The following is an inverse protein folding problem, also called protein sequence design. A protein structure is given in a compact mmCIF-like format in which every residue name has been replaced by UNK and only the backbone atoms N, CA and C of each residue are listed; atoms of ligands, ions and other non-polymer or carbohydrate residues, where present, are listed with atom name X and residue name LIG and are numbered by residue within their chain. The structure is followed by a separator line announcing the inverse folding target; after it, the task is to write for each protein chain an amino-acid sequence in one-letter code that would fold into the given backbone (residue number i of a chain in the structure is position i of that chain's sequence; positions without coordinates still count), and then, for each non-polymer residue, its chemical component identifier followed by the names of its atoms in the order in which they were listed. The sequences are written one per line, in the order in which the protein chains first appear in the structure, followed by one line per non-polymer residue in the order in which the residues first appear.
data_IF_089970458569
#
_entry.id   IF_089970458569
#
_cell.length_a   1.000
_cell.length_b   1.000
_cell.length_c   1.000
_cell.angle_alpha   90.00
_cell.angle_beta   90.00
_cell.angle_gamma   90.00
#
_symmetry.space_group_name_H-M   'P 1'
#
loop_
_entity.id
_entity.type
_entity.pdbx_description
1 polymer ?
#
# COMPACT_ATOMS: atom_id res chain seq x y z
N UNK A 1 13.43 -0.89 11.59
CA UNK A 1 13.93 -0.29 9.76
C UNK A 1 12.78 -0.37 8.81
N UNK A 2 12.21 0.71 8.36
CA UNK A 2 11.36 0.94 7.24
C UNK A 2 11.74 1.05 5.89
N UNK A 3 11.32 0.08 5.12
CA UNK A 3 11.96 0.06 3.53
C UNK A 3 12.27 -1.32 2.81
N UNK A 4 12.04 -2.14 4.15
CA UNK A 4 12.13 -3.87 3.56
C UNK A 4 11.20 -4.62 2.29
N UNK A 5 9.72 -3.78 2.50
CA UNK A 5 8.58 -4.23 1.61
C UNK A 5 8.75 -3.21 0.42
N UNK A 6 9.22 -2.22 0.25
CA UNK A 6 9.57 -0.98 -0.58
C UNK A 6 10.82 -1.97 -1.31
N UNK A 7 12.03 -2.30 -0.77
CA UNK A 7 13.02 -2.12 -1.44
C UNK A 7 13.40 -3.98 -2.48
N UNK A 8 12.47 -4.80 -1.46
CA UNK A 8 11.73 -6.09 -1.68
C UNK A 8 11.37 -5.93 -2.93
N UNK A 9 10.19 -5.67 -3.40
CA UNK A 9 9.09 -5.43 -4.16
C UNK A 9 10.02 -4.28 -5.70
N UNK A 10 10.49 -3.52 -5.31
CA UNK A 10 11.44 -2.64 -6.56
C UNK A 10 12.43 -3.83 -7.39
N UNK A 11 13.56 -4.31 -6.40
CA UNK A 11 14.49 -5.13 -6.91
C UNK A 11 13.76 -6.14 -7.72
N UNK A 12 12.84 -6.52 -7.23
CA UNK A 12 11.78 -7.88 -8.01
C UNK A 12 11.33 -7.25 -9.40
N UNK A 13 11.12 -5.91 -9.57
CA UNK A 13 10.46 -5.48 -10.63
C UNK A 13 11.68 -4.62 -11.69
N UNK A 14 12.65 -4.76 -11.27
CA UNK A 14 13.99 -4.33 -11.67
C UNK A 14 14.76 -5.44 -12.37
N UNK A 15 14.90 -6.05 -11.27
CA UNK A 15 15.30 -7.44 -12.01
C UNK A 15 14.48 -7.77 -13.25
N UNK A 16 13.29 -8.41 -13.30
CA UNK A 16 12.42 -8.43 -14.44
C UNK A 16 12.42 -7.54 -15.33
N UNK A 17 12.50 -6.24 -15.55
CA UNK A 17 13.07 -4.87 -16.45
C UNK A 17 14.15 -5.63 -17.29
N UNK A 18 15.11 -5.81 -16.31
CA UNK A 18 16.67 -5.85 -16.57
C UNK A 18 16.91 -7.02 -17.41
N UNK A 19 16.41 -7.97 -16.95
CA UNK A 19 16.11 -9.78 -17.33
C UNK A 19 15.16 -10.53 -17.49
N UNK A 20 13.92 -10.13 -18.33
CA UNK A 20 13.07 -10.59 -18.94
C UNK A 20 13.12 -12.63 -19.04
N UNK A 21 12.76 -12.65 -17.70
CA UNK A 21 12.31 -14.32 -17.85
C UNK A 21 10.94 -14.45 -17.87
N UNK A 22 10.61 -15.47 -17.20
CA UNK A 22 9.00 -16.15 -16.95
C UNK A 22 8.73 -14.51 -16.77
N UNK A 23 7.14 -14.54 -17.12
CA UNK A 23 6.07 -13.69 -16.76
C UNK A 23 5.85 -13.39 -15.34
N UNK A 24 6.35 -12.16 -14.61
CA UNK A 24 5.82 -12.06 -13.29
C UNK A 24 4.66 -12.48 -13.07
N UNK A 25 3.83 -13.26 -12.69
CA UNK A 25 2.74 -13.34 -11.88
C UNK A 25 2.63 -13.28 -10.36
N UNK A 26 1.55 -12.66 -9.44
CA UNK A 26 1.42 -11.96 -8.39
C UNK A 26 2.36 -13.28 -7.36
N UNK A 27 1.62 -14.47 -7.83
CA UNK A 27 2.12 -15.43 -6.77
C UNK A 27 4.01 -15.59 -6.93
N UNK A 28 4.51 -15.17 -8.41
CA UNK A 28 6.06 -15.00 -8.50
C UNK A 28 6.43 -13.78 -8.00
N UNK A 29 5.67 -12.63 -7.91
CA UNK A 29 6.33 -11.57 -7.62
C UNK A 29 6.37 -11.50 -5.81
N UNK A 30 5.29 -12.19 -5.12
CA UNK A 30 5.65 -12.49 -3.42
C UNK A 30 6.87 -13.42 -3.27
N UNK A 31 6.59 -14.73 -3.91
CA UNK A 31 7.83 -15.28 -3.49
C UNK A 31 9.28 -14.74 -3.79
N UNK A 32 9.56 -14.01 -4.88
CA UNK A 32 10.88 -13.46 -5.04
C UNK A 32 10.54 -12.12 -4.13
N UNK A 33 10.22 -11.72 -3.50
CA UNK A 33 10.08 -10.54 -2.51
C UNK A 33 10.73 -10.99 -1.40
N UNK A 34 9.65 -12.69 -0.84
CA UNK A 34 9.98 -12.99 -0.22
C UNK A 34 11.58 -14.15 0.12
N UNK A 35 12.30 -14.26 -1.12
CA UNK A 35 13.24 -14.44 -1.30
C UNK A 35 14.53 -13.26 -0.96
N UNK A 36 14.43 -12.36 -1.77
CA UNK A 36 15.01 -11.02 -1.27
C UNK A 36 14.84 -10.64 0.20
N UNK A 37 14.00 -10.88 0.38
CA UNK A 37 13.64 -10.26 2.26
C UNK A 37 14.66 -11.27 2.97
N UNK A 38 14.51 -12.60 2.52
CA UNK A 38 15.63 -13.79 3.10
C UNK A 38 16.79 -13.32 3.46
N UNK A 39 17.28 -13.01 1.87
CA UNK A 39 19.03 -12.30 1.82
C UNK A 39 19.34 -11.10 2.33
N UNK A 40 17.92 -10.38 2.76
CA UNK A 40 18.25 -9.24 3.35
C UNK A 40 18.64 -9.26 4.95
N UNK A 41 18.11 -10.64 5.18
CA UNK A 41 18.37 -10.59 6.83
C UNK A 41 16.44 -10.46 7.52
N UNK A 42 15.96 -10.34 6.13
CA UNK A 42 14.36 -9.96 6.99
C UNK A 42 13.59 -11.27 6.90
N UNK A 43 12.93 -11.45 8.42
CA UNK A 43 12.07 -12.37 8.59
C UNK A 43 10.42 -12.21 7.89
N UNK A 44 10.17 -10.97 7.45
CA UNK A 44 9.15 -10.50 7.29
C UNK A 44 8.35 -11.34 5.48
N UNK A 45 7.08 -11.73 5.93
CA UNK A 45 6.13 -12.26 4.98
C UNK A 45 5.74 -11.35 3.91
N UNK A 46 6.07 -11.38 2.30
CA UNK A 46 4.89 -10.52 1.65
C UNK A 46 3.77 -10.67 1.60
N UNK A 47 2.72 -9.95 2.23
CA UNK A 47 1.69 -10.50 1.95
C UNK A 47 1.03 -9.63 0.57
N UNK A 48 -0.39 -9.89 -0.24
CA UNK A 48 -0.96 -9.10 -0.77
C UNK A 48 -2.49 -9.59 -0.28
N UNK A 49 -3.01 -7.96 -0.25
CA UNK A 49 -4.81 -7.84 0.30
C UNK A 49 -5.24 -7.64 -1.14
N UNK A 50 -6.69 -7.57 -1.67
CA UNK A 50 -7.40 -6.91 -2.52
C UNK A 50 -8.83 -6.49 -1.91
N UNK A 51 -9.79 -5.73 -3.15
CA UNK A 51 -10.92 -5.21 -3.00
C UNK A 51 -11.79 -6.42 -3.49
N UNK A 52 -11.17 -7.63 -4.28
CA UNK A 52 -11.62 -8.56 -4.97
C UNK A 52 -10.82 -9.55 -5.23
N UNK A 53 -11.76 -10.94 -5.10
CA UNK A 53 -10.67 -11.84 -5.53
C UNK A 53 -10.18 -11.79 -6.88
N UNK A 54 -8.80 -12.29 -7.38
CA UNK A 54 -8.40 -12.31 -8.44
C UNK A 54 -7.73 -13.71 -8.40
N UNK A 55 -6.99 -13.83 -9.52
CA UNK A 55 -6.13 -15.49 -9.79
C UNK A 55 -4.94 -14.97 -10.05
N UNK A 56 -4.22 -15.13 -8.71
CA UNK A 56 -2.76 -15.33 -8.17
C UNK A 56 -2.16 -15.37 -9.11
N UNK A 57 -2.11 -16.50 -10.08
CA UNK A 57 -1.46 -17.00 -10.69
C UNK A 57 -0.90 -16.09 -12.46
N UNK A 58 -2.49 -15.39 -12.75
CA UNK A 58 -1.76 -14.45 -13.51
C UNK A 58 -1.13 -13.05 -13.63
N UNK A 59 -0.33 -12.30 -14.68
CA UNK A 59 0.69 -11.93 -14.87
C UNK A 59 0.47 -10.65 -14.05
N UNK A 60 1.22 -10.00 -13.08
CA UNK A 60 1.15 -9.09 -12.12
C UNK A 60 1.36 -7.44 -13.43
N UNK A 61 0.49 -7.03 -12.53
CA UNK A 61 0.45 -5.71 -13.72
C UNK A 61 0.07 -4.31 -12.78
N UNK A 62 1.16 -3.23 -12.62
CA UNK A 62 1.04 -2.12 -12.12
C UNK A 62 -0.37 -0.92 -12.89
N UNK A 63 -0.08 -0.96 -13.92
CA UNK A 63 -0.40 -0.39 -15.04
C UNK A 63 -1.48 -1.72 -16.20
N UNK A 64 -2.93 -1.85 -15.38
CA UNK A 64 -2.98 -2.78 -16.36
C UNK A 64 -3.17 -2.95 -18.03
N UNK A 65 -2.86 -3.80 -19.08
CA UNK A 65 -2.78 -3.52 -20.10
C UNK A 65 -4.49 -2.35 -21.04
N UNK A 66 -4.97 -3.16 -19.96
CA UNK A 66 -6.41 -2.69 -20.43
C UNK A 66 -6.79 -0.98 -20.14
N UNK A 67 -5.84 -0.69 -19.58
CA UNK A 67 -6.00 1.02 -19.24
C UNK A 67 -5.53 2.31 -20.29
N UNK A 68 -6.40 3.19 -20.19
CA UNK A 68 -6.66 3.79 -21.28
C UNK A 68 -6.81 5.64 -20.48
N UNK A 69 -6.70 5.53 -19.37
CA UNK A 69 -7.14 6.43 -18.52
C UNK A 69 -5.32 6.75 -18.17
N UNK A 70 -5.98 8.08 -17.51
CA UNK A 70 -4.30 9.05 -16.52
C UNK A 70 -3.60 7.63 -15.70
N UNK A 71 -2.19 8.28 -15.14
CA UNK A 71 -1.82 7.42 -14.40
C UNK A 71 -1.53 8.24 -13.06
N UNK A 72 -1.71 8.15 -12.22
CA UNK A 72 -1.89 9.03 -10.92
C UNK A 72 -0.89 8.61 -9.22
N UNK A 73 -0.32 9.15 -8.98
CA UNK A 73 0.06 8.68 -7.66
C UNK A 73 0.02 9.49 -6.48
N UNK A 74 0.03 8.79 -5.16
CA UNK A 74 0.16 9.79 -3.95
C UNK A 74 1.29 8.76 -3.27
N UNK A 75 2.33 9.56 -2.76
CA UNK A 75 3.75 8.91 -2.28
C UNK A 75 4.30 9.56 -0.80
N UNK A 76 4.03 9.10 -0.41
CA UNK A 76 4.56 9.42 1.20
C UNK A 76 5.16 8.82 1.97
N UNK A 77 6.40 9.46 2.61
CA UNK A 77 7.81 9.49 3.11
C UNK A 77 7.79 9.93 4.18
N UNK A 78 7.96 9.28 5.52
CA UNK A 78 8.32 9.98 6.64
C UNK A 78 9.29 9.94 7.44
N UNK A 79 9.96 10.52 7.66
CA UNK A 79 11.78 10.54 8.47
C UNK A 79 11.06 10.73 9.53
N UNK A 80 10.02 11.62 10.46
CA UNK A 80 9.54 12.37 11.72
C UNK A 80 11.01 12.93 12.21
N UNK A 81 11.70 13.58 10.74
CA UNK A 81 13.16 14.47 11.68
C UNK A 81 12.41 15.34 12.32
N UNK A 82 13.78 15.22 13.36
CA UNK A 82 13.85 15.89 15.02
C UNK A 82 13.02 15.12 15.76
N UNK A 83 12.21 14.03 15.79
CA UNK A 83 11.68 13.39 16.66
C UNK A 83 11.87 12.31 17.23
N UNK A 84 11.40 11.83 18.30
CA UNK A 84 11.91 10.54 18.57
C UNK A 84 11.24 9.52 17.82
N UNK A 85 12.19 8.31 17.40
CA UNK A 85 11.52 7.56 16.40
C UNK A 85 12.02 8.10 14.87
N UNK A 86 12.85 8.81 15.13
CA UNK A 86 13.07 8.89 13.77
C UNK A 86 14.04 7.98 12.68
N UNK A 87 13.24 7.91 11.35
CA UNK A 87 13.76 7.30 10.68
C UNK A 87 14.60 7.59 9.33
N UNK A 88 15.43 6.93 8.48
CA UNK A 88 16.48 7.58 7.53
C UNK A 88 15.93 7.20 6.12
N UNK A 89 15.00 6.08 6.23
CA UNK A 89 14.86 5.61 4.89
C UNK A 89 13.29 5.64 4.26
N UNK A 90 12.68 6.78 4.64
CA UNK A 90 11.08 6.36 4.28
C UNK A 90 11.38 7.68 3.10
N UNK A 91 12.27 8.71 3.31
CA UNK A 91 12.38 9.54 1.97
C UNK A 91 13.11 8.98 0.69
N UNK A 92 13.99 8.02 0.25
CA UNK A 92 14.47 7.69 -0.29
C UNK A 92 13.78 6.47 -0.88
N UNK A 93 12.71 5.79 -0.11
CA UNK A 93 11.82 4.76 -0.80
C UNK A 93 11.26 5.01 -1.89
N UNK A 94 10.21 6.59 -1.03
CA UNK A 94 9.50 7.54 -2.21
C UNK A 94 10.18 7.37 -3.26
N UNK A 95 11.19 8.70 -3.37
CA UNK A 95 12.53 8.43 -4.48
C UNK A 95 12.67 7.82 -5.26
N UNK A 96 12.87 6.39 -4.47
CA UNK A 96 12.93 5.12 -5.80
C UNK A 96 11.78 4.90 -6.63
N UNK A 97 10.70 4.65 -5.46
CA UNK A 97 9.26 4.23 -6.17
C UNK A 97 8.86 5.37 -7.40
N UNK A 98 8.92 6.63 -6.90
CA UNK A 98 8.52 7.99 -7.91
C UNK A 98 9.53 7.41 -9.09
N UNK A 99 10.81 7.42 -9.11
CA UNK A 99 11.98 7.09 -10.06
C UNK A 99 11.36 5.86 -11.29
N UNK A 100 11.37 4.79 -10.18
CA UNK A 100 10.32 3.64 -11.21
C UNK A 100 9.21 3.78 -11.75
N UNK A 101 8.43 4.45 -11.11
CA UNK A 101 6.74 4.91 -11.67
C UNK A 101 7.48 5.49 -13.06
N UNK A 102 7.78 6.55 -12.99
CA UNK A 102 7.86 7.31 -14.47
C UNK A 102 8.79 6.52 -15.20
N UNK A 103 9.55 6.27 -14.79
CA UNK A 103 10.75 5.01 -16.05
C UNK A 103 10.13 3.81 -16.99
N UNK A 104 9.71 3.30 -15.69
CA UNK A 104 8.69 1.94 -16.36
C UNK A 104 7.80 1.96 -16.54
N UNK A 105 7.35 2.33 -15.55
CA UNK A 105 5.43 2.69 -15.83
C UNK A 105 4.90 3.89 -16.03
N UNK A 106 5.49 4.40 -16.80
CA UNK A 106 5.10 5.95 -17.43
C UNK A 106 4.11 6.94 -17.07
N UNK A 107 4.17 6.82 -15.65
CA UNK A 107 3.79 7.84 -14.59
C UNK A 107 4.70 9.43 -15.47
N UNK A 108 3.93 10.45 -15.04
CA UNK A 108 4.26 12.31 -15.30
C UNK A 108 4.61 12.55 -13.83
N UNK A 109 5.74 13.36 -13.31
CA UNK A 109 5.97 14.05 -12.24
C UNK A 109 4.76 14.43 -11.79
N UNK A 110 4.08 15.50 -12.95
CA UNK A 110 3.22 16.55 -12.35
C UNK A 110 1.72 15.66 -12.00
N UNK A 111 2.01 14.42 -12.32
CA UNK A 111 0.48 13.35 -11.54
C UNK A 111 1.08 12.71 -11.09
N UNK A 112 2.32 12.69 -9.78
CA UNK A 112 2.42 12.08 -8.74
C UNK A 112 2.38 13.30 -7.91
N UNK A 113 1.67 13.20 -6.52
CA UNK A 113 1.78 13.99 -5.00
C UNK A 113 2.65 13.15 -4.25
N UNK A 114 3.95 14.21 -3.74
CA UNK A 114 4.04 13.76 -3.10
C UNK A 114 4.44 14.53 -1.75
N UNK A 115 4.51 13.73 -0.57
CA UNK A 115 4.13 13.88 1.05
C UNK A 115 5.94 13.71 1.49
N UNK A 116 6.70 14.61 2.10
CA UNK A 116 7.62 14.29 2.86
C UNK A 116 7.97 15.31 3.92
N UNK A 117 8.84 15.06 4.86
CA UNK A 117 9.05 15.94 6.13
C UNK A 117 10.35 16.21 5.97
N UNK A 118 10.81 16.75 4.62
CA UNK A 118 11.73 17.09 4.06
C UNK A 118 12.39 18.43 3.91
N UNK A 119 11.04 19.38 4.09
CA UNK A 119 11.05 20.90 3.64
C UNK A 119 11.26 21.24 2.74
N UNK A 120 11.50 20.22 1.82
CA UNK A 120 10.79 20.80 -0.07
C UNK A 120 9.50 20.43 -0.28
N UNK A 121 8.99 19.30 0.23
CA UNK A 121 8.12 18.70 -0.78
C UNK A 121 6.33 19.00 0.69
N UNK A 122 5.41 18.45 0.37
CA UNK A 122 4.12 18.70 1.16
C UNK A 122 4.30 17.95 2.63
N UNK A 123 4.05 18.48 3.33
CA UNK A 123 4.25 18.08 4.39
C UNK A 123 3.38 16.82 5.12
N UNK A 124 4.31 15.90 5.46
CA UNK A 124 2.99 14.78 5.52
C UNK A 124 1.91 14.66 6.80
N UNK A 125 0.98 16.00 7.12
CA UNK A 125 0.35 16.23 7.95
C UNK A 125 -0.79 14.86 7.81
N UNK A 126 -1.57 14.82 8.97
CA UNK A 126 -3.01 14.21 9.18
C UNK A 126 -3.64 14.65 7.87
N UNK A 127 -4.31 16.53 8.01
CA UNK A 127 -4.80 16.69 6.76
C UNK A 127 -4.20 16.13 5.32
N UNK A 128 -3.05 16.92 5.29
CA UNK A 128 -2.62 16.76 3.99
C UNK A 128 -2.96 15.44 3.86
N UNK A 129 -2.32 14.07 4.15
CA UNK A 129 -2.81 12.67 3.76
C UNK A 129 -4.27 12.66 3.28
N UNK A 130 -5.34 12.99 4.75
CA UNK A 130 -6.49 12.93 4.33
C UNK A 130 -7.32 13.90 2.79
N UNK A 131 -6.76 14.76 2.64
CA UNK A 131 -7.15 16.03 1.24
C UNK A 131 -6.32 14.96 0.28
N UNK A 132 -5.28 13.92 0.18
CA UNK A 132 -4.67 13.32 -0.95
C UNK A 132 -5.52 11.96 -1.45
N UNK A 133 -6.40 11.83 -0.33
CA UNK A 133 -7.52 10.58 -0.01
C UNK A 133 -8.25 10.84 -1.23
N UNK A 134 -8.89 12.32 -0.82
CA UNK A 134 -10.17 13.15 -1.28
C UNK A 134 -9.95 13.44 -2.85
N UNK A 135 -8.37 13.84 -2.90
CA UNK A 135 -7.90 14.44 -4.46
C UNK A 135 -7.91 12.97 -5.10
N UNK A 136 -7.39 12.23 -5.00
CA UNK A 136 -7.41 11.12 -5.76
C UNK A 136 -8.57 10.18 -6.44
N UNK A 137 -9.53 10.20 -5.29
CA UNK A 137 -11.02 10.02 -6.02
C UNK A 137 -11.93 11.15 -6.47
N UNK A 138 -11.59 12.44 -6.19
CA UNK A 138 -12.30 13.52 -6.96
C UNK A 138 -11.48 12.96 -8.43
N UNK A 139 -10.49 12.92 -9.03
CA UNK A 139 -9.86 13.35 -10.49
C UNK A 139 -10.05 12.01 -11.25
N UNK A 140 -10.09 11.00 -10.35
CA UNK A 140 -10.05 9.38 -11.23
C UNK A 140 -11.07 8.81 -11.79
N UNK A 141 -11.10 8.41 -12.80
CA UNK A 141 -12.07 8.20 -13.89
C UNK A 141 -11.89 6.93 -14.62
N UNK A 142 -13.31 6.25 -14.81
CA UNK A 142 -12.99 4.76 -15.55
C UNK A 142 -11.45 5.03 -16.46
N UNK A 143 -10.65 3.42 -16.06
CA UNK A 143 -9.61 3.54 -17.00
C UNK A 143 -8.19 4.38 -16.32
N UNK A 144 -8.23 4.70 -15.35
CA UNK A 144 -7.32 5.89 -14.79
C UNK A 144 -6.59 4.19 -13.54
N UNK A 145 -5.36 4.76 -13.90
CA UNK A 145 -4.34 3.69 -12.72
C UNK A 145 -3.75 5.08 -11.84
N UNK A 146 -4.56 4.25 -10.80
CA UNK A 146 -3.22 4.96 -9.23
C UNK A 146 -2.42 3.96 -8.64
N UNK A 147 -1.32 4.54 -7.78
CA UNK A 147 -0.73 4.32 -7.37
C UNK A 147 -0.28 5.02 -6.04
N UNK A 148 -0.54 3.98 -4.84
CA UNK A 148 -0.55 4.21 -3.54
C UNK A 148 0.87 4.16 -2.83
N UNK A 149 1.58 4.91 -2.21
CA UNK A 149 2.98 4.56 -1.55
C UNK A 149 2.53 5.23 -0.08
N UNK A 150 2.98 4.12 0.95
CA UNK A 150 3.00 4.51 2.20
C UNK A 150 4.22 4.01 2.75
N UNK A 151 5.50 4.88 3.39
CA UNK A 151 6.90 4.52 3.85
C UNK A 151 6.71 5.35 5.58
N UNK A 152 6.83 4.69 6.51
CA UNK A 152 6.80 5.65 7.64
C UNK A 152 6.54 4.63 8.70
N UNK A 153 6.05 5.03 9.95
CA UNK A 153 5.41 4.16 11.36
C UNK A 153 4.39 3.57 11.03
N UNK A 154 4.16 2.70 11.41
CA UNK A 154 2.57 1.89 11.57
C UNK A 154 2.17 1.79 13.19
N UNK A 155 1.66 2.18 13.23
CA UNK A 155 0.94 2.02 14.94
C UNK A 155 -0.27 1.12 15.24
N UNK A 156 -0.59 0.64 16.56
CA UNK A 156 -1.79 0.48 16.55
C UNK A 156 -2.31 1.28 17.61
N UNK A 157 -4.13 1.04 17.66
CA UNK A 157 -4.77 1.76 18.72
C UNK A 157 -5.92 0.97 19.16
N UNK A 158 -6.46 0.73 20.14
CA UNK A 158 -7.72 0.49 20.63
C UNK A 158 -9.31 0.50 19.60
N UNK A 159 -9.56 -0.82 19.09
CA UNK A 159 -10.54 -0.73 18.35
C UNK A 159 -11.64 -0.62 18.60
N UNK A 160 -12.39 0.79 18.37
CA UNK A 160 -14.05 0.74 19.37
C UNK A 160 -15.28 0.37 18.21
N UNK A 161 -15.34 -0.07 17.10
CA UNK A 161 -16.02 -0.60 16.02
C UNK A 161 -16.16 -2.18 16.50
N UNK A 162 -15.49 -2.81 16.99
CA UNK A 162 -15.06 -4.39 17.19
C UNK A 162 -15.11 -5.26 15.84
N UNK A 163 -14.85 -4.60 14.63
CA UNK A 163 -14.62 -5.61 13.32
C UNK A 163 -12.77 -6.45 13.35
N UNK A 164 -11.75 -5.62 14.80
CA UNK A 164 -10.56 -6.40 13.84
C UNK A 164 -10.81 -7.85 15.36
N UNK A 165 -10.19 -8.80 14.82
CA UNK A 165 -10.72 -9.91 15.75
C UNK A 165 -9.62 -9.77 17.03
N UNK A 166 -8.26 -9.11 16.75
CA UNK A 166 -7.67 -8.93 17.78
C UNK A 166 -7.36 -7.04 19.07
N UNK A 167 -8.71 -6.89 18.77
CA UNK A 167 -9.40 -5.72 19.30
C UNK A 167 -8.42 -4.49 18.94
N UNK A 168 -7.48 -4.49 17.68
CA UNK A 168 -6.79 -2.69 17.77
C UNK A 168 -6.99 -2.92 16.55
N UNK A 169 -7.25 -1.33 15.68
CA UNK A 169 -6.99 -1.01 14.65
C UNK A 169 -5.59 -1.03 14.16
N UNK A 170 -5.26 -1.24 13.23
CA UNK A 170 -3.84 -0.49 12.37
C UNK A 170 -3.97 0.55 11.52
N UNK A 171 -3.09 1.19 11.69
CA UNK A 171 -2.86 3.12 11.95
C UNK A 171 -1.51 3.19 11.15
N UNK A 172 -2.00 4.48 10.22
CA UNK A 172 -0.83 5.30 9.51
C UNK A 172 -0.12 6.07 10.82
N UNK A 173 1.00 6.50 10.42
CA UNK A 173 1.41 8.05 11.90
C UNK A 173 2.09 9.13 10.48
N UNK A 174 0.75 10.46 10.67
CA UNK A 174 1.28 11.17 9.97
C UNK A 174 2.61 12.10 11.18
N UNK A 175 2.85 12.85 10.46
CA UNK A 175 4.00 13.50 11.05
C UNK A 175 4.03 14.58 12.58
N UNK A 176 2.57 14.70 12.23
CA UNK A 176 2.19 15.56 13.28
C UNK A 176 0.95 14.91 13.89
N UNK A 177 1.42 13.77 14.50
CA UNK A 177 0.03 12.79 15.31
C UNK A 177 0.26 12.98 16.72
N UNK A 178 1.15 13.55 17.04
CA UNK A 178 1.23 13.75 18.78
C UNK A 178 -0.17 14.92 19.04
N UNK A 179 -0.45 15.87 17.80
CA UNK A 179 -1.24 16.53 18.35
C UNK A 179 -2.56 16.31 17.09
N UNK A 180 -2.50 15.98 16.26
CA UNK A 180 -4.07 15.30 15.58
C UNK A 180 -4.14 14.10 15.42
N UNK A 181 -3.17 13.07 16.20
CA UNK A 181 -3.76 12.07 15.97
C UNK A 181 -3.04 10.82 15.30
N UNK A 182 -3.46 9.89 14.92
CA UNK A 182 -2.92 8.82 14.19
C UNK A 182 -4.33 8.71 13.19
N UNK A 183 -3.94 8.05 11.71
CA UNK A 183 -5.25 7.40 11.04
C UNK A 183 -5.49 6.16 10.90
N UNK A 184 -6.43 5.78 11.40
CA UNK A 184 -7.05 4.15 10.85
C UNK A 184 -7.18 3.56 9.85
N UNK A 185 -6.75 2.35 9.99
CA UNK A 185 -7.19 1.80 8.66
C UNK A 185 -8.68 1.60 8.12
N UNK A 186 -9.74 1.81 8.95
CA UNK A 186 -10.91 2.00 8.65
C UNK A 186 -11.39 3.67 8.32
N UNK A 187 -10.44 4.86 8.41
CA UNK A 187 -10.58 6.16 7.99
C UNK A 187 -9.90 5.36 6.08
N UNK A 188 -8.91 5.06 5.72
CA UNK A 188 -8.04 4.69 5.00
C UNK A 188 -9.36 4.07 3.93
N UNK A 189 -9.78 2.77 4.60
CA UNK A 189 -10.43 2.02 3.66
C UNK A 189 -12.26 2.89 3.09
N UNK A 190 -12.64 3.71 4.33
CA UNK A 190 -13.80 4.51 3.92
C UNK A 190 -13.30 5.90 2.98
N UNK A 191 -12.02 6.64 3.18
CA UNK A 191 -11.69 7.92 2.70
C UNK A 191 -10.91 7.83 1.10
N UNK A 192 -9.86 6.42 1.34
CA UNK A 192 -9.43 6.14 -0.26
C UNK A 192 -10.21 5.14 -0.77
N UNK A 193 -10.29 3.93 -0.15
CA UNK A 193 -11.03 2.75 -1.08
C UNK A 193 -12.40 2.36 -1.48
N UNK A 194 -13.19 3.28 -0.70
CA UNK A 194 -14.51 2.79 -0.79
C UNK A 194 -14.82 3.81 -1.91
N UNK A 195 -14.27 4.94 -1.73
CA UNK A 195 -14.77 5.83 -2.99
C UNK A 195 -14.34 5.56 -4.11
N UNK A 196 -13.37 5.07 -4.57
CA UNK A 196 -12.81 4.43 -5.93
C UNK A 196 -13.56 4.07 -6.60
N UNK A 197 -13.46 4.72 -7.85
CA UNK A 197 -14.50 4.92 -9.07
C UNK A 197 -14.62 3.65 -9.59
N UNK A 198 -16.03 2.95 -10.31
CA UNK A 198 -15.70 1.22 -10.89
C UNK A 198 -14.97 1.61 -12.31
N UNK A 199 -13.85 0.60 -12.12
CA UNK A 199 -13.25 0.76 -13.76
C UNK A 199 -11.90 1.73 -13.14
N UNK A 200 -11.35 1.90 -12.33
CA UNK A 200 -10.40 2.75 -11.75
C UNK A 200 -9.49 1.56 -10.87
N UNK A 201 -8.31 1.45 -11.41
CA UNK A 201 -7.56 0.24 -10.68
C UNK A 201 -6.34 1.07 -9.45
N UNK A 202 -6.02 0.52 -8.47
CA UNK A 202 -5.08 1.37 -8.15
C UNK A 202 -4.13 0.31 -6.86
N UNK A 203 -2.96 -0.15 -7.28
CA UNK A 203 -1.78 -0.86 -6.53
C UNK A 203 -1.59 -0.06 -5.32
N UNK A 204 -1.81 -0.53 -4.59
CA UNK A 204 -0.97 0.17 -2.52
C UNK A 204 -0.14 -0.46 -2.56
N UNK A 205 1.45 -0.03 -2.19
CA UNK A 205 2.79 -0.61 -1.37
C UNK A 205 2.59 -0.28 -0.13
N UNK A 206 2.62 -0.81 1.21
CA UNK A 206 2.33 -0.20 2.25
C UNK A 206 4.15 -0.24 3.09
N UNK A 207 4.81 0.16 3.54
CA UNK A 207 6.01 -0.06 4.13
C UNK A 207 6.21 0.69 5.44
N UNK A 208 5.30 0.00 6.36
CA UNK A 208 5.31 0.12 7.67
C UNK A 208 5.19 -0.47 8.94
N UNK A 209 5.16 -0.98 9.79
CA UNK A 209 5.08 -2.01 10.95
C UNK A 209 3.54 -2.44 11.09
N UNK A 210 3.16 -3.46 11.80
CA UNK A 210 1.86 -3.84 11.62
C UNK A 210 0.92 -2.97 10.29
N UNK A 211 1.68 -3.74 9.60
CA UNK A 211 0.26 -3.22 7.92
C UNK A 211 -0.55 -4.31 7.71
N UNK A 212 -0.63 -5.26 8.45
CA UNK A 212 -1.40 -6.54 8.15
C UNK A 212 -2.73 -6.56 7.48
N UNK A 213 -3.49 -5.41 8.19
CA UNK A 213 -4.91 -5.31 7.59
C UNK A 213 -4.79 -3.70 7.37
N UNK A 214 -4.10 -3.00 7.82
CA UNK A 214 -4.03 -1.43 7.28
C UNK A 214 -4.67 -0.92 5.75
N UNK A 215 -5.96 -1.72 5.01
CA UNK A 215 -6.36 -1.62 4.12
C UNK A 215 -7.97 -2.34 4.28
N UNK A 216 -8.16 -2.75 5.38
CA UNK A 216 -9.08 -3.46 5.66
C UNK A 216 -9.88 -4.33 4.30
N UNK A 217 -9.02 -4.71 3.31
CA UNK A 217 -9.32 -5.51 1.99
C UNK A 217 -9.23 -6.80 2.21
N UNK A 218 -10.80 -7.80 1.66
CA UNK A 218 -11.42 -8.76 2.34
C UNK A 218 -10.68 -9.77 1.49
N UNK A 219 -9.86 -9.62 0.93
CA UNK A 219 -9.01 -11.01 0.26
C UNK A 219 -7.48 -10.48 1.01
N UNK A 220 -7.01 -11.67 0.72
CA UNK A 220 -5.37 -11.85 0.91
C UNK A 220 -5.26 -13.06 0.65
N UNK A 221 -3.78 -12.70 0.00
CA UNK A 221 -2.63 -14.09 -0.36
C UNK A 221 -0.96 -13.69 -0.10
N UNK A 222 -0.99 -14.66 0.60
CA UNK A 222 0.52 -14.52 1.31
C UNK A 222 1.81 -15.82 0.46
N UNK A 223 2.94 -15.12 0.84
CA UNK A 223 3.96 -15.55 -0.24
C UNK A 223 4.17 -17.47 0.07
N UNK A 224 3.38 -17.51 1.23
CA UNK A 224 3.29 -19.40 1.17
C UNK A 224 2.12 -20.12 1.07
N UNK A 225 1.27 -19.26 0.37
CA UNK A 225 0.00 -19.81 -0.53
C UNK A 225 -0.24 -19.98 -1.36
N UNK A 226 -0.98 -20.55 -2.51
CA UNK A 226 -0.98 -20.95 -3.63
C UNK A 226 -2.31 -20.61 -4.27
N UNK A 227 -3.49 -20.01 -3.17
CA UNK A 227 -4.52 -19.35 -4.08
C UNK A 227 -5.06 -18.32 -3.25
N UNK A 228 -5.59 -16.87 -3.93
CA UNK A 228 -6.57 -16.13 -2.71
C UNK A 228 -7.38 -16.77 -1.88
N UNK A 229 -7.95 -15.52 -0.36
CA UNK A 229 -8.18 -16.00 0.37
C UNK A 229 -9.31 -15.09 1.08
N UNK A 230 -9.90 -15.49 1.37
CA UNK A 230 -11.09 -14.91 2.44
C UNK A 230 -10.34 -14.01 3.29
N UNK A 231 -10.38 -12.53 4.08
CA UNK A 231 -9.63 -12.22 5.14
C UNK A 231 -10.43 -11.99 5.90
N UNK A 232 -10.40 -13.34 6.96
CA UNK A 232 -11.70 -13.85 7.74
C UNK A 232 -11.32 -12.85 9.14
N UNK A 233 -10.44 -12.53 9.18
CA UNK A 233 -9.83 -11.56 10.69
C UNK A 233 -9.95 -10.54 10.76
N UNK A 234 -10.88 -9.70 10.15
CA UNK A 234 -11.31 -8.26 9.56
C UNK A 234 -13.18 -8.41 9.44
N UNK A 235 -13.67 -8.18 9.88
CA UNK A 235 -15.67 -8.55 9.45
C UNK A 235 -15.80 -7.20 8.96
N UNK A 236 -15.79 -7.48 7.09
CA UNK A 236 -16.07 -6.74 6.49
C UNK A 236 -17.75 -6.06 6.35
N UNK A 237 -18.40 -7.02 6.67
CA UNK A 237 -20.05 -6.72 7.10
C UNK A 237 -19.84 -5.69 8.00
N UNK A 238 -19.43 -5.55 9.05
CA UNK A 238 -19.58 -4.59 10.13
C UNK A 238 -18.98 -3.32 9.59
N UNK A 239 -17.57 -3.05 8.54
CA UNK A 239 -17.02 -2.16 8.39
C UNK A 239 -18.25 -1.32 6.95
N UNK A 240 -18.51 -2.24 6.26
CA UNK A 240 -18.93 -1.37 4.98
C UNK A 240 -20.45 -1.83 4.95
N UNK A 241 -21.21 -2.67 5.79
CA UNK A 241 -22.45 -3.37 5.82
C UNK A 241 -23.31 -3.58 4.09
N UNK A 242 -22.60 -3.80 2.87
CA UNK A 242 -22.67 -3.62 1.55
C UNK A 242 -21.14 -4.26 0.70
N UNK A 243 -21.00 -5.10 0.88
CA UNK A 243 -19.62 -5.77 0.40
C UNK A 243 -19.53 -5.36 -1.10
N UNK A 244 -20.90 -4.91 -2.14
CA UNK A 244 -20.75 -4.46 -3.67
C UNK A 244 -20.31 -3.25 -3.84
N UNK A 245 -20.14 -2.52 -2.35
CA UNK A 245 -19.63 -1.29 -2.25
C UNK A 245 -18.06 -0.91 -3.10
N UNK A 246 -17.53 -1.74 -2.98
CA UNK A 246 -16.09 -1.64 -3.72
C UNK A 246 -16.17 -1.53 -5.05
N UNK A 247 -16.42 -0.26 -5.60
CA UNK A 247 -16.57 -0.27 -7.25
C UNK A 247 -15.35 -0.65 -7.91
N UNK A 248 -14.30 -0.17 -7.61
CA UNK A 248 -12.62 -0.18 -8.19
C UNK A 248 -12.38 -1.15 -7.83
N UNK A 249 -10.63 -1.76 -8.73
CA UNK A 249 -10.02 -2.47 -7.73
C UNK A 249 -8.47 -1.93 -7.00
N UNK A 250 -8.36 -2.39 -5.94
CA UNK A 250 -7.43 -2.09 -5.18
C UNK A 250 -6.64 -3.43 -4.78
N UNK A 251 -5.73 -3.39 -5.11
CA UNK A 251 -4.18 -4.71 -4.70
C UNK A 251 -3.19 -3.33 -3.82
N UNK A 252 -3.03 -4.54 -2.41
CA UNK A 252 -2.17 -3.91 -1.92
C UNK A 252 -0.75 -4.68 -1.27
N UNK A 253 -0.05 -4.37 -1.67
CA UNK A 253 1.65 -5.11 -0.79
C UNK A 253 2.12 -4.59 0.37
N UNK A 254 2.33 -5.61 1.15
CA UNK A 254 2.44 -5.01 2.93
C UNK A 254 3.56 -6.45 2.94
N UNK A 255 4.48 -6.25 4.30
CA UNK A 255 4.86 -7.19 4.32
C UNK A 255 5.01 -7.58 6.53
N UNK A 256 4.42 -8.60 6.22
CA UNK A 256 3.95 -8.98 7.57
C UNK A 256 5.06 -9.06 8.68
N UNK A 257 5.49 -8.45 9.58
CA UNK A 257 6.08 -8.64 10.52
C UNK A 257 5.96 -10.20 11.56
N UNK A 258 7.03 -11.16 11.58
CA UNK A 258 6.54 -12.43 12.46
C UNK A 258 6.56 -11.74 13.74
N UNK A 259 5.81 -11.00 14.21
CA UNK A 259 5.61 -11.20 15.64
C UNK A 259 4.81 -11.99 15.90
N UNK A 260 5.85 -13.27 16.57
CA UNK A 260 5.50 -14.33 17.23
C UNK A 260 4.14 -15.29 17.20
N UNK A 261 4.36 -15.87 17.11
CA UNK A 261 3.40 -17.14 17.96
C UNK A 261 2.99 -16.77 19.12
#
# INVERSE_FOLDING_TARGET
AGGACTSALLQVLHDNHNNPGDQLTWVSVLRRMRDVLNRMGYDQVPQLTSSRMIDVHQPMHIVPPAATGSRRAILIGINYIGQQGELSGCHNDVKNIAKYLEQYQGFQTKDMLILMDDGQHHNPTRTNLENSFERINQYSQPGDVVFFHYSGHGGRIPDDNGDEDDGYDETLIPVDFQRAGQIRDDDILKNLVRPLAAGVTMTCLMDCCHSGTVMDLPYRFTADGDVMERNDGVSFDRLMGNPEALLGLACCFLCLTSLLQ
#
